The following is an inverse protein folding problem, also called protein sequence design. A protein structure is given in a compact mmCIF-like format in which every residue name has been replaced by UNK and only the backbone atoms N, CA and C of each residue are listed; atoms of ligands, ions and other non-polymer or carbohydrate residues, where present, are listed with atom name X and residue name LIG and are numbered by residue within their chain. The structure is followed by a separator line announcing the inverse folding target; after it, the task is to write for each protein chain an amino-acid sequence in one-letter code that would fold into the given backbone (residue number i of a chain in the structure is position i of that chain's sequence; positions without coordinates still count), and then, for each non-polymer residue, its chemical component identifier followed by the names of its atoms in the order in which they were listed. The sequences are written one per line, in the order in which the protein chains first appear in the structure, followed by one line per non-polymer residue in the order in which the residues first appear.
data_IF_846971202443
#
_entry.id   IF_846971202443
#
_cell.length_a   1.000
_cell.length_b   1.000
_cell.length_c   1.000
_cell.angle_alpha   90.00
_cell.angle_beta   90.00
_cell.angle_gamma   90.00
#
_symmetry.space_group_name_H-M   'P 1'
#
loop_
_entity.id
_entity.type
_entity.pdbx_description
1 polymer ?
#
# COMPACT_ATOMS: atom_id res chain seq x y z
N UNK A 1 -36.40 6.97 -36.16
CA UNK A 1 -35.28 6.42 -35.57
C UNK A 1 -35.79 6.94 -34.21
N UNK A 2 -36.63 5.86 -33.28
CA UNK A 2 -36.80 6.25 -32.08
C UNK A 2 -35.32 6.13 -31.22
N UNK A 3 -35.13 6.82 -30.43
CA UNK A 3 -34.04 6.56 -28.79
C UNK A 3 -34.70 6.19 -27.89
N UNK A 4 -35.28 5.14 -27.41
CA UNK A 4 -35.63 4.84 -26.17
C UNK A 4 -33.91 4.73 -24.99
N UNK A 5 -33.89 5.90 -24.27
CA UNK A 5 -33.34 5.86 -23.37
C UNK A 5 -33.21 4.24 -22.63
N UNK A 6 -31.88 4.04 -22.23
CA UNK A 6 -31.99 2.42 -21.22
C UNK A 6 -32.02 3.31 -19.65
N UNK A 7 -33.45 2.87 -19.44
CA UNK A 7 -33.92 3.20 -18.53
C UNK A 7 -32.55 2.52 -16.90
N UNK A 8 -31.99 4.21 -16.66
CA UNK A 8 -30.55 3.72 -15.04
C UNK A 8 -32.20 3.24 -14.58
N UNK A 9 -32.31 1.45 -14.02
CA UNK A 9 -33.01 1.51 -12.54
C UNK A 9 -32.27 1.92 -11.63
N UNK A 10 -33.18 2.12 -10.46
CA UNK A 10 -32.90 2.23 -8.84
C UNK A 10 -31.89 1.20 -8.99
N UNK A 11 -30.75 1.64 -7.98
CA UNK A 11 -29.64 0.65 -8.07
C UNK A 11 -30.32 -1.03 -6.67
N UNK A 12 -30.40 -1.47 -6.92
CA UNK A 12 -30.55 -2.67 -5.76
C UNK A 12 -29.63 -2.87 -5.09
N UNK A 13 -29.54 -2.54 -3.85
CA UNK A 13 -28.98 -2.55 -2.75
C UNK A 13 -27.99 -3.93 -2.42
N UNK A 14 -27.53 -4.75 -2.84
CA UNK A 14 -26.67 -6.05 -3.01
C UNK A 14 -25.32 -5.71 -2.08
N UNK A 15 -24.81 -6.55 -1.55
CA UNK A 15 -23.68 -6.75 -0.29
C UNK A 15 -22.44 -6.52 -1.77
N UNK A 16 -21.94 -5.34 -2.29
CA UNK A 16 -21.00 -5.12 -3.10
C UNK A 16 -19.54 -5.16 -2.68
N UNK A 17 -19.06 -6.49 -2.63
CA UNK A 17 -17.62 -6.28 -1.79
C UNK A 17 -16.99 -5.94 -3.15
N UNK A 18 -16.61 -4.78 -2.98
CA UNK A 18 -15.42 -3.91 -3.50
C UNK A 18 -13.95 -4.77 -2.86
N UNK A 19 -13.13 -5.51 -3.87
CA UNK A 19 -12.20 -5.78 -3.63
C UNK A 19 -10.58 -4.69 -3.42
N UNK A 20 -10.03 -3.90 -2.94
CA UNK A 20 -9.30 -3.43 -3.41
C UNK A 20 -7.43 -3.49 -3.68
N UNK A 21 -7.18 -4.35 -4.51
CA UNK A 21 -5.90 -4.89 -4.17
C UNK A 21 -4.48 -4.05 -4.13
N UNK A 22 -3.63 -4.39 -3.07
CA UNK A 22 -2.76 -3.48 -2.89
C UNK A 22 -1.68 -3.16 -4.10
N UNK A 23 -1.34 -2.20 -3.74
CA UNK A 23 -0.79 -0.91 -4.87
C UNK A 23 0.43 -0.95 -4.62
N UNK A 24 1.32 -0.87 -5.19
CA UNK A 24 2.65 0.11 -5.05
C UNK A 24 3.27 1.25 -5.40
N UNK A 25 4.02 2.62 -5.21
CA UNK A 25 4.00 3.80 -5.29
C UNK A 25 4.39 3.96 -6.94
N UNK A 26 5.40 2.76 -7.28
CA UNK A 26 5.84 3.00 -8.88
C UNK A 26 4.32 2.66 -10.17
N UNK A 27 3.83 2.32 -9.58
CA UNK A 27 2.25 2.72 -10.12
C UNK A 27 1.29 3.78 -10.52
N UNK A 28 2.05 4.47 -9.82
CA UNK A 28 1.35 6.35 -9.88
C UNK A 28 0.22 6.46 -9.32
N UNK A 29 -0.49 7.29 -10.50
CA UNK A 29 -1.96 7.23 -10.10
C UNK A 29 -2.78 6.28 -9.07
N UNK A 30 -2.46 4.96 -9.36
CA UNK A 30 -3.15 3.56 -9.19
C UNK A 30 -3.02 3.75 -7.55
N UNK A 31 -2.02 3.92 -7.31
CA UNK A 31 -1.37 4.26 -5.63
C UNK A 31 -2.02 5.21 -4.89
N UNK A 32 -2.14 6.39 -5.93
CA UNK A 32 -2.90 7.76 -5.20
C UNK A 32 -4.19 7.18 -4.91
N UNK A 33 -4.97 7.22 -5.89
CA UNK A 33 -6.34 6.57 -5.62
C UNK A 33 -6.78 5.37 -5.03
N UNK A 34 -5.83 4.36 -4.88
CA UNK A 34 -6.16 3.42 -3.39
C UNK A 34 -6.10 4.29 -2.51
N UNK A 35 -5.20 4.81 -2.16
CA UNK A 35 -4.83 5.95 -0.94
C UNK A 35 -6.49 6.52 -0.49
N UNK A 36 -7.05 7.13 -1.62
CA UNK A 36 -8.21 8.21 -1.40
C UNK A 36 -8.91 7.39 -1.34
N UNK A 37 -9.65 6.07 -1.63
CA UNK A 37 -10.71 5.28 -1.88
C UNK A 37 -10.62 4.40 -0.60
N UNK A 38 -9.62 4.07 0.16
CA UNK A 38 -9.22 3.62 1.43
C UNK A 38 -9.50 4.51 2.68
N UNK A 39 -9.84 5.53 2.37
CA UNK A 39 -9.99 7.06 3.30
C UNK A 39 -11.08 7.48 3.17
N UNK A 40 -11.51 7.79 2.03
CA UNK A 40 -12.66 8.34 2.15
C UNK A 40 -13.78 8.18 0.92
N UNK A 41 -15.04 8.42 1.11
CA UNK A 41 -16.16 7.27 0.18
C UNK A 41 -16.10 8.94 -1.10
N UNK A 42 -16.10 8.16 -2.65
CA UNK A 42 -16.28 9.40 -3.56
C UNK A 42 -17.12 8.99 -4.63
N UNK A 43 -17.96 9.95 -4.88
CA UNK A 43 -18.81 9.71 -6.52
C UNK A 43 -18.54 9.52 -7.40
N UNK A 44 -17.86 10.55 -7.70
CA UNK A 44 -17.12 10.81 -9.18
C UNK A 44 -15.95 10.81 -9.30
N UNK A 45 -15.03 10.76 -10.85
CA UNK A 45 -13.71 10.89 -11.09
C UNK A 45 -13.10 12.44 -10.24
N UNK A 46 -13.94 13.37 -10.94
CA UNK A 46 -13.70 14.67 -10.19
C UNK A 46 -13.45 14.65 -8.76
N UNK A 47 -14.20 14.11 -8.03
CA UNK A 47 -14.03 14.25 -6.73
C UNK A 47 -12.44 13.87 -6.01
N UNK A 48 -12.55 12.72 -6.58
CA UNK A 48 -10.97 12.12 -6.49
C UNK A 48 -10.39 12.90 -6.42
N UNK A 49 -9.70 14.34 -7.11
CA UNK A 49 -8.78 15.29 -7.27
C UNK A 49 -8.95 16.65 -5.96
N UNK A 50 -10.56 16.52 -5.29
CA UNK A 50 -11.02 17.50 -4.40
C UNK A 50 -10.71 16.94 -3.07
N UNK A 51 -9.70 17.73 -2.30
CA UNK A 51 -9.29 17.17 -0.96
C UNK A 51 -10.46 17.24 0.17
N UNK A 52 -10.49 17.09 0.96
CA UNK A 52 -11.52 17.40 2.04
C UNK A 52 -11.47 19.32 2.21
N UNK A 53 -10.65 19.80 2.26
CA UNK A 53 -11.02 21.09 2.45
C UNK A 53 -11.87 21.63 1.55
N UNK A 54 -11.67 21.15 0.22
CA UNK A 54 -12.82 21.39 -0.84
C UNK A 54 -11.66 21.89 -2.10
N UNK A 55 -10.64 21.90 -1.72
CA UNK A 55 -10.11 22.46 -2.36
C UNK A 55 -9.72 21.46 -4.35
N UNK A 56 -9.75 22.04 -5.04
CA UNK A 56 -9.57 20.92 -6.26
C UNK A 56 -7.69 20.67 -7.07
N UNK A 57 -7.22 19.59 -6.67
CA UNK A 57 -5.75 19.70 -7.09
C UNK A 57 -5.91 19.04 -9.11
N UNK A 58 -4.52 19.08 -9.26
CA UNK A 58 -4.09 19.13 -10.89
C UNK A 58 -3.59 17.49 -11.07
N UNK A 59 -2.74 16.99 -9.67
CA UNK A 59 -2.85 15.40 -9.62
C UNK A 59 -3.51 14.71 -8.49
N UNK A 60 -4.12 13.41 -8.50
CA UNK A 60 -4.39 12.09 -7.54
C UNK A 60 -3.22 12.43 -6.01
N UNK A 61 -2.16 12.82 -6.75
CA UNK A 61 -0.98 12.85 -5.50
C UNK A 61 -1.06 13.83 -4.45
N UNK A 62 -1.17 15.21 -5.46
CA UNK A 62 -1.52 16.53 -4.52
C UNK A 62 -2.44 16.21 -3.71
N UNK A 63 -3.65 15.81 -4.07
CA UNK A 63 -4.60 15.79 -3.05
C UNK A 63 -5.24 14.71 -2.29
N UNK A 64 -3.65 13.22 -2.09
CA UNK A 64 -3.88 12.49 -1.06
C UNK A 64 -2.67 12.95 -0.06
N UNK A 65 -1.72 13.97 -0.95
CA UNK A 65 -0.47 14.75 0.15
C UNK A 65 -1.36 15.39 0.68
N UNK A 66 -2.27 16.56 0.30
CA UNK A 66 -3.31 17.82 1.13
C UNK A 66 -3.93 16.82 2.24
N UNK A 67 -4.63 15.78 2.19
CA UNK A 67 -5.50 14.75 2.79
C UNK A 67 -4.64 14.33 3.88
N UNK A 68 -3.16 14.37 3.82
CA UNK A 68 -2.20 13.66 4.78
C UNK A 68 -2.36 12.13 4.35
N UNK A 69 -3.09 11.57 3.61
CA UNK A 69 -2.90 10.21 3.33
C UNK A 69 -1.43 9.83 2.91
N UNK A 70 -0.40 10.78 2.34
CA UNK A 70 0.58 9.85 1.50
C UNK A 70 1.54 11.20 1.62
N UNK A 71 2.56 11.00 2.10
CA UNK A 71 4.13 11.91 2.19
C UNK A 71 4.75 11.15 1.27
N UNK A 72 5.65 12.63 0.40
CA UNK A 72 6.19 12.08 -0.46
C UNK A 72 7.68 11.33 -0.18
N UNK A 73 8.03 10.97 0.92
CA UNK A 73 9.78 10.50 1.39
C UNK A 73 9.11 9.09 2.24
N UNK A 74 7.59 8.98 2.43
CA UNK A 74 7.36 8.16 3.33
C UNK A 74 6.84 7.01 2.63
N UNK A 75 6.76 6.89 1.51
CA UNK A 75 5.54 6.38 0.59
C UNK A 75 6.40 4.46 0.52
N UNK A 76 7.28 4.47 0.25
CA UNK A 76 7.98 2.92 0.30
C UNK A 76 7.95 1.98 1.62
N UNK A 77 8.27 3.27 2.65
CA UNK A 77 7.66 2.81 4.13
C UNK A 77 6.22 2.39 4.63
N UNK A 78 5.24 3.26 4.10
CA UNK A 78 3.66 3.29 4.23
C UNK A 78 3.58 1.39 3.50
N UNK A 79 4.02 1.10 1.87
CA UNK A 79 3.75 0.44 1.44
C UNK A 79 4.36 -1.32 2.20
N UNK A 80 5.48 -0.40 2.53
CA UNK A 80 6.05 -2.33 3.16
C UNK A 80 5.47 -2.47 4.38
N UNK A 81 5.40 -1.14 5.72
CA UNK A 81 4.21 -1.59 6.97
C UNK A 81 3.00 -2.43 6.52
N UNK A 82 2.07 -1.81 5.36
CA UNK A 82 1.17 -2.66 4.93
C UNK A 82 1.52 -3.91 4.53
N UNK A 83 2.12 -4.44 3.99
CA UNK A 83 2.29 -5.85 3.40
C UNK A 83 2.73 -6.34 4.19
N UNK A 84 3.56 -6.08 5.65
CA UNK A 84 3.58 -6.42 6.38
C UNK A 84 2.09 -7.12 7.39
N UNK A 85 1.65 -5.86 7.47
CA UNK A 85 0.22 -5.89 8.28
C UNK A 85 -0.87 -6.59 7.57
N UNK A 86 -0.64 -6.77 6.34
CA UNK A 86 -1.68 -7.88 5.57
C UNK A 86 -0.96 -9.44 5.57
N UNK A 87 -0.10 -9.58 6.55
CA UNK A 87 0.42 -10.99 6.79
C UNK A 87 0.98 -11.77 5.57
N UNK A 88 1.61 -10.84 4.22
CA UNK A 88 1.95 -10.97 3.05
C UNK A 88 3.46 -12.30 3.38
N UNK A 89 3.72 -13.72 2.59
CA UNK A 89 4.95 -14.30 2.89
C UNK A 89 5.98 -13.11 2.95
N UNK A 90 7.31 -13.72 3.60
CA UNK A 90 8.32 -13.09 3.71
C UNK A 90 9.13 -12.86 1.95
N UNK A 91 9.17 -13.66 1.19
CA UNK A 91 9.40 -13.91 -0.10
C UNK A 91 8.59 -12.97 -0.92
N UNK A 92 7.57 -12.56 -0.75
CA UNK A 92 6.44 -11.27 -1.06
C UNK A 92 7.45 -10.04 -0.54
N UNK A 93 7.64 -10.09 0.78
CA UNK A 93 7.65 -8.79 1.00
C UNK A 93 9.34 -8.47 0.64
N UNK A 94 10.74 -9.78 0.53
CA UNK A 94 11.68 -9.57 0.09
C UNK A 94 11.50 -8.83 -1.50
N UNK A 95 10.85 -9.58 -2.41
CA UNK A 95 10.38 -8.91 -3.99
C UNK A 95 10.06 -8.07 -3.73
N UNK A 96 9.06 -7.37 -3.09
CA UNK A 96 8.57 -5.63 -2.90
C UNK A 96 9.56 -4.77 -2.21
N UNK A 97 10.53 -5.80 -1.45
CA UNK A 97 11.54 -4.54 -1.11
C UNK A 97 12.37 -4.14 -2.25
N UNK A 98 13.05 -5.32 -3.46
CA UNK A 98 13.33 -5.11 -4.58
C UNK A 98 12.64 -3.83 -5.43
N UNK A 99 11.76 -4.22 -5.31
CA UNK A 99 10.97 -3.23 -6.19
C UNK A 99 10.85 -1.87 -5.92
N UNK A 100 10.51 -1.44 -4.68
CA UNK A 100 10.79 -0.11 -4.00
C UNK A 100 12.47 0.71 -4.01
N UNK A 101 13.52 -0.64 -4.11
CA UNK A 101 14.50 0.31 -3.84
C UNK A 101 15.20 0.14 -5.38
N UNK A 102 14.50 -0.49 -6.43
CA UNK A 102 14.68 -0.13 -7.68
C UNK A 102 13.77 1.08 -8.67
N UNK A 103 12.94 2.09 -7.38
CA UNK A 103 12.24 2.59 -7.80
C UNK A 103 12.78 3.88 -7.25
N UNK A 104 13.86 3.57 -6.33
CA UNK A 104 14.43 4.75 -5.74
C UNK A 104 14.73 4.87 -4.51
N UNK A 105 14.01 3.96 -3.50
CA UNK A 105 13.62 3.83 -1.68
C UNK A 105 14.93 3.60 -1.34
N UNK A 106 15.63 4.20 -0.07
CA UNK A 106 16.81 4.04 0.95
C UNK A 106 16.51 2.28 0.87
N UNK A 107 17.25 1.54 0.56
CA UNK A 107 17.46 -0.05 0.99
C UNK A 107 17.42 -0.21 2.26
N UNK A 108 18.83 0.61 3.06
CA UNK A 108 19.44 0.36 4.16
C UNK A 108 18.63 0.30 5.24
N UNK A 109 17.82 1.75 5.08
CA UNK A 109 16.60 2.42 5.94
C UNK A 109 15.52 1.29 6.18
N UNK A 110 14.72 0.81 4.82
CA UNK A 110 13.71 -0.21 4.64
C UNK A 110 13.97 -1.10 5.31
N UNK A 111 15.74 -1.76 5.20
CA UNK A 111 15.54 -3.62 5.59
C UNK A 111 16.25 -2.91 7.22
N UNK A 112 16.51 -1.80 7.70
CA UNK A 112 16.72 -2.14 9.20
C UNK A 112 15.52 -1.42 10.02
N UNK A 113 13.94 -1.67 9.25
CA UNK A 113 13.14 -1.05 9.96
C UNK A 113 12.32 -2.55 9.51
N UNK A 114 12.08 -3.58 8.49
CA UNK A 114 11.57 -4.85 8.44
C UNK A 114 12.32 -5.61 8.27
N UNK A 115 13.44 -5.37 8.42
CA UNK A 115 14.53 -6.71 8.87
C UNK A 115 13.82 -8.41 9.18
N UNK A 116 13.34 -8.14 10.28
CA UNK A 116 12.65 -8.77 10.72
C UNK A 116 11.14 -9.95 10.47
N UNK A 117 10.45 -8.83 9.64
CA UNK A 117 9.49 -9.70 8.82
C UNK A 117 9.75 -10.60 7.18
N UNK A 118 10.87 -9.50 6.57
CA UNK A 118 11.80 -9.63 5.95
C UNK A 118 12.57 -11.22 6.09
N UNK A 119 12.69 -11.91 7.40
CA UNK A 119 13.63 -13.28 7.16
C UNK A 119 13.12 -13.93 8.14
N UNK A 120 11.86 -13.92 8.26
CA UNK A 120 11.00 -14.45 9.44
C UNK A 120 10.92 -16.11 9.22
N UNK A 121 10.78 -16.80 8.15
CA UNK A 121 11.23 -17.57 6.94
C UNK A 121 12.51 -18.54 7.11
N UNK A 122 13.74 -17.21 7.75
CA UNK A 122 14.80 -18.09 7.45
C UNK A 122 15.08 -18.46 8.85
N UNK A 123 14.21 -17.58 10.03
CA UNK A 123 14.52 -18.16 11.68
C UNK A 123 13.87 -18.83 12.29
N UNK A 124 14.67 -19.83 13.04
CA UNK A 124 13.27 -20.48 13.79
C UNK A 124 12.17 -20.22 14.59
N UNK A 125 11.01 -20.57 15.17
CA UNK A 125 9.74 -19.91 15.49
C UNK A 125 10.26 -19.25 16.67
N UNK A 126 11.35 -19.65 17.48
CA UNK A 126 11.47 -18.70 18.87
C UNK A 126 12.91 -17.88 18.50
N UNK A 127 13.00 -17.40 17.31
CA UNK A 127 14.32 -16.44 17.51
C UNK A 127 14.24 -15.05 17.42
N UNK A 128 14.60 -14.22 18.09
CA UNK A 128 14.67 -12.75 17.97
C UNK A 128 15.99 -12.20 17.16
N UNK A 129 15.71 -11.62 15.67
CA UNK A 129 16.50 -10.75 15.38
C UNK A 129 17.84 -10.34 15.90
N UNK A 130 17.60 -9.52 17.16
CA UNK A 130 18.44 -9.05 18.03
C UNK A 130 19.21 -9.31 19.05
N UNK A 131 18.46 -10.74 19.49
CA UNK A 131 19.30 -11.91 20.11
C UNK A 131 20.56 -12.41 19.92
N UNK A 132 21.60 -12.34 20.16
CA UNK A 132 22.87 -12.77 19.94
C UNK A 132 22.58 -14.58 20.37
N UNK A 133 23.13 -15.15 19.59
CA UNK A 133 22.78 -17.13 20.11
C UNK A 133 23.35 -16.77 21.18
N UNK A 134 23.08 -16.88 22.48
CA UNK A 134 23.90 -17.23 23.56
C UNK A 134 23.97 -19.01 23.48
N UNK A 135 23.86 -19.44 22.51
CA UNK A 135 24.89 -20.62 22.10
C UNK A 135 25.70 -20.86 20.85
N UNK A 136 26.55 -21.21 21.09
CA UNK A 136 27.32 -21.44 20.06
C UNK A 136 26.88 -22.39 18.80
N UNK A 137 27.00 -22.40 17.57
CA UNK A 137 27.05 -23.81 17.13
C UNK A 137 28.05 -24.39 16.98
N UNK A 138 27.32 -25.48 17.89
CA UNK A 138 28.50 -26.82 18.04
C UNK A 138 27.85 -27.38 16.66
N UNK A 139 29.42 -27.32 15.79
CA UNK A 139 29.78 -27.89 14.22
C UNK A 139 29.39 -29.66 14.55
N UNK A 140 28.73 -30.34 14.04
CA UNK A 140 28.18 -31.52 14.35
C UNK A 140 29.00 -32.02 12.28
#
# INVERSE_FOLDING_TARGET
MKFTPNVIGDRVQGEKVSRIKAVRPGQGNAYYIRQILLNRPIRTWADMKRSLDGTVHASYREAAERDGLVSSDDEPIQVMQEAVHMHSAPADLRFLLALMTHEGAAAPALWDTFKQALSRDFLPYNYNFDSAPAVPLQQA
#
